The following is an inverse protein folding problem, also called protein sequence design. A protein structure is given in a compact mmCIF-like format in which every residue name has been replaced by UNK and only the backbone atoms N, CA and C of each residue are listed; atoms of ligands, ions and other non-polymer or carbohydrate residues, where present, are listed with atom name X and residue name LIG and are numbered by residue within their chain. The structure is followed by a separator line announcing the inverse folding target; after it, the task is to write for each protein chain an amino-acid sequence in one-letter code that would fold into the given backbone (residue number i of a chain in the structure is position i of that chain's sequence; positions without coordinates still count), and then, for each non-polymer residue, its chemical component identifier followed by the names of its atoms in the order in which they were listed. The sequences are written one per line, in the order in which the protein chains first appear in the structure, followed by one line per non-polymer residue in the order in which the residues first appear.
data_IF_727667120325
#
_entry.id   IF_727667120325
#
_cell.length_a   1.000
_cell.length_b   1.000
_cell.length_c   1.000
_cell.angle_alpha   90.00
_cell.angle_beta   90.00
_cell.angle_gamma   90.00
#
_symmetry.space_group_name_H-M   'P 1'
#
loop_
_entity.id
_entity.type
_entity.pdbx_description
1 polymer ?
#
# COMPACT_ATOMS: atom_id res chain seq x y z
N UNK A 1 15.56 -3.70 -3.99
CA UNK A 1 13.90 -3.96 -4.66
C UNK A 1 13.35 -3.16 -3.46
N UNK A 2 13.42 -4.49 -2.86
CA UNK A 2 12.35 -4.30 -1.21
C UNK A 2 12.76 -3.27 -0.13
N UNK A 3 14.05 -2.96 0.13
CA UNK A 3 14.39 -1.70 0.47
C UNK A 3 14.51 -0.60 0.19
N UNK A 4 14.73 -1.21 -1.40
CA UNK A 4 15.25 0.37 -1.80
C UNK A 4 13.81 1.09 -2.37
N UNK A 5 12.76 0.18 -2.90
CA UNK A 5 11.68 1.23 -3.43
C UNK A 5 10.21 1.03 -2.76
N UNK A 6 10.97 1.01 -1.71
CA UNK A 6 9.71 1.24 -0.42
C UNK A 6 9.49 2.80 0.16
N UNK A 7 10.84 3.70 -0.26
CA UNK A 7 10.22 5.26 0.01
C UNK A 7 9.65 5.81 -1.17
N UNK A 8 10.26 4.88 -2.91
CA UNK A 8 8.44 5.58 -3.31
C UNK A 8 6.90 5.52 -3.30
N UNK A 9 7.16 4.05 -2.54
CA UNK A 9 5.85 3.70 -1.94
C UNK A 9 5.33 4.61 -0.93
N UNK A 10 6.17 5.22 0.17
CA UNK A 10 6.12 6.09 1.33
C UNK A 10 6.02 7.03 0.75
N UNK A 11 6.50 8.11 -0.22
CA UNK A 11 6.50 9.61 -0.81
C UNK A 11 5.21 8.98 -1.77
N UNK A 12 4.48 8.35 -2.66
CA UNK A 12 3.36 8.20 -2.70
C UNK A 12 1.66 9.00 -2.20
N UNK A 13 2.08 7.65 -0.98
CA UNK A 13 1.33 7.81 0.06
C UNK A 13 1.06 9.44 1.08
N UNK A 14 2.68 10.12 1.04
CA UNK A 14 2.49 11.35 1.26
C UNK A 14 1.72 12.16 0.37
N UNK A 15 1.74 12.34 -1.26
CA UNK A 15 1.48 12.75 -1.77
C UNK A 15 -0.06 13.01 -2.02
N UNK A 16 -0.79 11.74 -1.92
CA UNK A 16 -1.77 11.17 -1.95
C UNK A 16 -2.59 12.08 -0.53
N UNK A 17 -1.83 11.55 0.61
CA UNK A 17 -2.19 12.31 1.83
C UNK A 17 -2.32 13.86 2.00
N UNK A 18 -1.55 14.25 1.25
CA UNK A 18 -1.23 15.73 1.08
C UNK A 18 -1.97 16.56 -0.06
N UNK A 19 -3.15 15.77 -0.66
CA UNK A 19 -4.15 16.36 -1.76
C UNK A 19 -3.06 16.33 -2.72
N UNK A 20 -1.84 16.26 -2.82
CA UNK A 20 -0.85 16.49 -4.05
C UNK A 20 -1.33 15.47 -5.38
N UNK A 21 -2.01 14.62 -5.06
CA UNK A 21 -2.07 13.74 -6.15
C UNK A 21 -3.85 13.27 -5.70
N UNK A 22 -4.47 12.89 -6.51
CA UNK A 22 -5.52 12.02 -6.11
C UNK A 22 -5.39 10.55 -6.55
N UNK A 23 -6.00 9.45 -5.14
CA UNK A 23 -5.87 8.37 -5.73
C UNK A 23 -7.11 7.54 -6.90
N UNK A 24 -6.24 6.56 -7.22
CA UNK A 24 -6.88 6.05 -7.76
C UNK A 24 -8.45 4.71 -7.38
N UNK A 25 -9.40 5.49 -7.89
CA UNK A 25 -10.62 5.34 -7.50
C UNK A 25 -10.66 3.58 -6.73
N UNK A 26 -11.65 2.83 -6.05
CA UNK A 26 -11.70 1.63 -5.88
C UNK A 26 -11.95 0.83 -6.69
N UNK A 27 -12.75 0.93 -7.27
CA UNK A 27 -13.19 0.09 -8.92
C UNK A 27 -12.14 -0.26 -9.64
N UNK A 28 -11.30 1.10 -9.94
CA UNK A 28 -10.48 1.28 -11.03
C UNK A 28 -9.38 0.35 -10.17
N UNK A 29 -8.90 0.28 -8.84
CA UNK A 29 -8.21 -0.46 -8.46
C UNK A 29 -8.20 -1.66 -8.41
N UNK A 30 -9.67 -2.63 -8.05
CA UNK A 30 -9.83 -4.17 -8.27
C UNK A 30 -9.13 -4.06 -9.67
N UNK A 31 -9.94 -3.40 -10.90
CA UNK A 31 -9.99 -3.53 -12.05
C UNK A 31 -8.50 -3.89 -12.32
N UNK A 32 -7.42 -2.85 -11.98
CA UNK A 32 -5.69 -3.16 -12.03
C UNK A 32 -5.06 -4.18 -11.39
N UNK A 33 -6.04 -4.64 -10.00
CA UNK A 33 -5.42 -6.05 -9.13
C UNK A 33 -5.83 -7.08 -9.75
N UNK A 34 -7.14 -7.58 -10.29
CA UNK A 34 -8.00 -8.35 -9.84
C UNK A 34 -8.37 -8.89 -8.86
N UNK A 35 -9.60 -9.72 -8.84
CA UNK A 35 -10.06 -10.37 -7.81
C UNK A 35 -9.11 -10.38 -6.74
N UNK A 36 -8.39 -11.51 -6.57
CA UNK A 36 -7.29 -11.85 -6.25
C UNK A 36 -5.83 -10.98 -5.65
N UNK A 37 -5.50 -10.30 -5.99
CA UNK A 37 -4.59 -9.36 -5.84
C UNK A 37 -5.44 -8.69 -4.81
N UNK A 38 -6.43 -7.44 -5.00
CA UNK A 38 -7.17 -7.05 -4.52
C UNK A 38 -7.76 -7.28 -2.96
N UNK A 39 -8.49 -8.78 -3.13
CA UNK A 39 -8.68 -9.45 -1.89
C UNK A 39 -7.24 -9.36 -1.04
N UNK A 40 -6.66 -9.60 -1.32
CA UNK A 40 -4.97 -9.88 -0.43
C UNK A 40 -4.82 -8.59 -0.30
N UNK A 41 -4.86 -7.64 -1.06
CA UNK A 41 -4.11 -6.66 -0.35
C UNK A 41 -5.06 -6.02 0.45
N UNK A 42 -6.54 -5.74 0.52
CA UNK A 42 -7.52 -5.23 1.45
C UNK A 42 -6.71 -6.18 3.21
N UNK A 43 -6.45 -8.12 2.59
CA UNK A 43 -6.08 -8.30 4.00
C UNK A 43 -5.10 -7.99 4.64
N UNK A 44 -3.86 -7.67 4.17
CA UNK A 44 -3.00 -6.85 4.21
C UNK A 44 -2.79 -5.41 4.92
N UNK A 45 -3.31 -4.50 4.44
CA UNK A 45 -4.29 -3.21 4.71
C UNK A 45 -4.56 -3.41 6.24
N UNK A 46 -5.92 -3.97 6.48
CA UNK A 46 -6.08 -4.98 7.77
C UNK A 46 -4.99 -5.31 8.99
N UNK A 47 -4.19 -6.03 8.13
CA UNK A 47 -2.60 -6.62 8.96
C UNK A 47 -1.98 -5.19 9.60
N UNK A 48 -1.81 -4.12 9.02
CA UNK A 48 -0.94 -3.03 8.79
C UNK A 48 -1.74 -2.34 9.70
N UNK A 49 -3.02 -1.87 9.96
CA UNK A 49 -3.73 -1.08 10.66
C UNK A 49 -3.75 -1.83 12.18
N UNK A 50 -3.88 -3.31 12.51
CA UNK A 50 -3.64 -3.94 13.26
C UNK A 50 -2.35 -3.71 14.13
N UNK A 51 -1.55 -3.92 13.46
CA UNK A 51 -0.24 -3.69 13.99
C UNK A 51 0.18 -2.00 14.46
N UNK A 52 0.00 -1.02 13.57
CA UNK A 52 -0.15 0.04 14.24
C UNK A 52 -1.09 0.61 15.00
N UNK A 53 -1.99 0.40 15.38
CA UNK A 53 -3.14 0.22 16.15
C UNK A 53 -2.57 -0.19 17.55
N UNK A 54 -1.58 -1.03 17.23
CA UNK A 54 -0.98 -1.70 18.98
C UNK A 54 0.14 -1.09 19.54
N UNK A 55 0.53 -1.35 20.42
CA UNK A 55 1.06 -0.99 22.02
C UNK A 55 2.30 0.02 21.53
N UNK A 56 3.29 -0.10 20.34
CA UNK A 56 4.41 0.28 19.52
C UNK A 56 3.95 1.16 18.29
N UNK A 57 2.93 2.14 18.12
CA UNK A 57 2.38 2.81 16.24
C UNK A 57 3.03 3.52 16.37
N UNK A 58 4.50 3.57 15.71
CA UNK A 58 5.01 4.30 14.74
C UNK A 58 4.39 4.72 13.67
N UNK A 59 2.68 4.27 13.95
CA UNK A 59 2.41 5.05 12.50
C UNK A 59 1.88 3.48 11.22
N UNK A 60 1.00 3.68 10.34
CA UNK A 60 1.42 2.78 9.10
C UNK A 60 2.75 2.27 8.52
N UNK A 61 3.67 3.19 8.40
CA UNK A 61 4.64 3.13 7.49
C UNK A 61 6.12 3.12 8.53
N UNK A 62 5.70 3.17 10.05
CA UNK A 62 7.02 3.72 10.87
C UNK A 62 7.91 2.34 11.28
N UNK A 63 6.62 1.17 11.46
CA UNK A 63 6.90 -0.02 12.45
C UNK A 63 7.77 -0.74 11.30
N UNK A 64 8.73 -1.55 11.45
CA UNK A 64 9.10 -2.84 11.51
C UNK A 64 7.98 -3.76 10.96
N UNK A 65 7.59 -4.16 11.69
CA UNK A 65 6.02 -5.13 12.21
C UNK A 65 5.45 -4.42 10.87
N UNK A 66 4.72 -2.97 10.58
CA UNK A 66 4.13 -3.26 9.81
C UNK A 66 4.47 -3.11 7.79
N UNK A 67 5.56 -2.05 8.14
CA UNK A 67 6.74 -2.03 6.67
C UNK A 67 6.72 -3.94 5.92
N UNK A 68 7.24 -4.90 6.84
CA UNK A 68 7.08 -5.80 6.36
C UNK A 68 6.05 -6.94 5.79
N UNK A 69 5.00 -6.76 5.34
CA UNK A 69 3.74 -7.56 5.20
C UNK A 69 3.70 -6.20 3.61
N UNK A 70 3.83 -5.02 4.00
CA UNK A 70 3.48 -3.99 2.62
C UNK A 70 4.81 -4.52 1.80
N UNK A 71 5.76 -4.45 2.23
CA UNK A 71 6.98 -5.09 1.16
C UNK A 71 6.88 -6.53 0.53
N UNK A 72 6.09 -7.20 0.99
CA UNK A 72 5.76 -8.82 0.38
C UNK A 72 4.96 -8.39 -0.27
N UNK A 73 3.68 -7.75 -0.15
CA UNK A 73 2.62 -7.71 -0.91
C UNK A 73 3.28 -6.82 -2.54
N UNK A 74 3.88 -5.91 -1.89
CA UNK A 74 4.56 -4.83 -3.41
C UNK A 74 5.03 -5.55 -4.34
N UNK A 75 5.63 -6.82 -3.60
CA UNK A 75 6.61 -7.84 -4.69
C UNK A 75 5.92 -8.87 -4.86
N UNK A 76 4.83 -9.30 -4.60
CA UNK A 76 3.66 -9.81 -5.13
C UNK A 76 3.35 -9.68 -5.92
N UNK A 77 2.58 -8.14 -5.92
CA UNK A 77 2.03 -7.44 -7.17
C UNK A 77 2.71 -7.03 -7.98
N UNK A 78 4.16 -6.93 -8.18
CA UNK A 78 5.52 -6.73 -9.20
C UNK A 78 5.22 -8.25 -10.03
N UNK A 79 5.67 -9.22 -9.31
CA UNK A 79 5.55 -10.68 -9.77
C UNK A 79 4.23 -11.21 -10.64
N UNK A 80 3.23 -10.65 -9.95
CA UNK A 80 1.85 -11.14 -11.06
C UNK A 80 1.08 -9.87 -11.90
N UNK A 81 1.63 -9.08 -11.68
CA UNK A 81 0.91 -7.33 -12.98
C UNK A 81 2.23 -7.15 -13.73
N UNK A 82 2.07 -6.72 -14.76
CA UNK A 82 2.90 -6.65 -15.80
C UNK A 82 2.84 -4.82 -15.80
N UNK A 83 2.99 -4.29 -14.94
CA UNK A 83 3.08 -3.00 -14.43
C UNK A 83 4.40 -2.11 -14.39
N UNK A 84 4.55 -1.41 -15.06
CA UNK A 84 6.17 -0.44 -14.48
C UNK A 84 6.51 0.12 -12.87
N UNK A 85 7.20 0.13 -12.41
CA UNK A 85 7.81 0.35 -10.61
C UNK A 85 6.80 1.55 -10.45
N UNK A 86 6.74 2.49 -10.74
CA UNK A 86 6.16 3.59 -10.49
C UNK A 86 4.77 2.94 -10.40
N UNK A 87 4.19 2.35 -11.47
CA UNK A 87 2.24 3.14 -11.48
C UNK A 87 1.99 1.45 -9.98
N UNK A 88 3.48 0.52 -10.13
CA UNK A 88 2.69 -0.62 -8.66
C UNK A 88 2.91 0.34 -7.81
N UNK A 89 3.64 1.67 -6.95
CA UNK A 89 3.89 2.03 -5.73
C UNK A 89 2.30 2.94 -6.08
N UNK A 90 1.68 3.68 -6.78
CA UNK A 90 0.78 4.53 -6.96
C UNK A 90 -0.50 3.53 -6.96
N UNK A 91 -0.48 2.32 -7.28
CA UNK A 91 -1.53 1.35 -7.01
C UNK A 91 -1.90 1.04 -5.65
N UNK A 92 -0.45 0.78 -5.16
CA UNK A 92 0.02 0.38 -3.64
C UNK A 92 -0.76 1.57 -2.52
N UNK A 93 -0.35 2.32 -2.90
CA UNK A 93 -0.89 3.55 -2.19
C UNK A 93 -1.70 3.80 -1.96
N UNK A 94 -2.73 3.97 -3.26
CA UNK A 94 -4.09 3.90 -3.24
C UNK A 94 -4.93 3.29 -2.90
N UNK A 95 -4.46 1.98 -2.90
CA UNK A 95 -4.84 0.83 -2.23
C UNK A 95 -4.80 1.48 -0.81
N UNK A 96 -3.87 1.23 -0.20
CA UNK A 96 -3.93 1.87 1.23
C UNK A 96 -4.46 2.92 1.73
N UNK A 97 -4.73 4.24 0.91
CA UNK A 97 -5.34 5.04 1.12
C UNK A 97 -6.90 4.97 1.82
N UNK A 98 -7.87 4.51 0.89
CA UNK A 98 -9.07 3.48 0.87
C UNK A 98 -9.26 2.64 2.28
N UNK A 99 -8.59 1.75 2.55
CA UNK A 99 -8.78 0.44 3.46
C UNK A 99 -8.36 0.97 4.79
N UNK A 100 -7.03 1.99 5.22
CA UNK A 100 -6.71 2.79 6.51
C UNK A 100 -7.85 3.87 6.74
N UNK A 101 -8.42 4.10 6.20
CA UNK A 101 -9.42 5.09 6.90
C UNK A 101 -9.04 6.13 7.55
N UNK A 102 -7.79 7.42 6.52
CA UNK A 102 -7.09 8.35 7.19
C UNK A 102 -6.24 8.22 8.40
N UNK A 103 -5.68 6.73 8.30
CA UNK A 103 -4.64 6.39 9.45
C UNK A 103 -3.38 6.47 8.79
N UNK A 104 -3.14 6.89 7.34
CA UNK A 104 -2.12 7.24 6.23
C UNK A 104 -1.60 8.52 6.77
#
# INVERSE_FOLDING_TARGET
WKNDRFSEFVFQCDQIKTNAQIPIESDILKDYLGDDLYQLGNGVCDQVVRFANGVDGDGLVGSSATRVPIKKFMFEVREMADYEDEKIFYIMASLFYYQTHNEL
#
